data_IF_153619941262
#
_entry.id   IF_153619941262
#
_cell.length_a   1.000
_cell.length_b   1.000
_cell.length_c   1.000
_cell.angle_alpha   90.00
_cell.angle_beta   90.00
_cell.angle_gamma   90.00
#
_symmetry.space_group_name_H-M   'P 1'
#
loop_
_entity.id
_entity.type
_entity.pdbx_description
1 polymer ?
#
# COMPACT_ATOMS: atom_id res chain seq x y z
N UNK A 1 6.71 -70.06 3.43
CA UNK A 1 5.71 -69.09 3.60
C UNK A 1 6.17 -67.78 3.43
N UNK A 2 6.79 -67.40 2.67
CA UNK A 2 7.84 -66.08 3.13
C UNK A 2 6.35 -64.31 2.03
N UNK A 3 6.16 -63.77 3.03
CA UNK A 3 5.85 -62.55 2.36
C UNK A 3 6.43 -61.63 2.21
N UNK A 4 6.64 -61.39 0.74
CA UNK A 4 7.00 -60.10 0.24
C UNK A 4 5.93 -58.88 0.55
N UNK A 5 6.67 -57.73 1.35
CA UNK A 5 5.59 -56.52 1.38
C UNK A 5 6.62 -55.81 0.39
N UNK A 6 5.40 -55.44 -0.51
CA UNK A 6 5.13 -53.95 -1.21
C UNK A 6 5.70 -52.71 -0.25
N UNK A 7 6.98 -52.05 -0.80
CA UNK A 7 6.91 -50.64 -0.52
C UNK A 7 6.61 -49.92 -1.44
N UNK A 8 5.66 -48.81 -1.40
CA UNK A 8 5.32 -47.98 -2.45
C UNK A 8 6.66 -46.82 -3.00
N UNK A 9 7.09 -46.72 -3.99
CA UNK A 9 8.04 -45.75 -4.99
C UNK A 9 7.70 -44.50 -4.90
N UNK A 10 8.70 -43.26 -4.86
CA UNK A 10 8.70 -42.03 -4.22
C UNK A 10 8.20 -41.43 -5.58
N UNK A 11 7.36 -40.14 -5.12
CA UNK A 11 6.80 -39.53 -5.92
C UNK A 11 8.05 -38.96 -6.38
N UNK A 12 7.46 -38.70 -8.29
CA UNK A 12 8.74 -37.75 -9.12
C UNK A 12 8.42 -36.30 -8.81
N UNK A 13 9.61 -35.80 -8.98
CA UNK A 13 9.88 -34.24 -8.74
C UNK A 13 9.33 -33.76 -9.85
N UNK A 14 8.12 -33.00 -9.87
CA UNK A 14 8.05 -32.14 -10.74
C UNK A 14 8.97 -30.89 -11.46
N UNK A 15 9.77 -30.75 -12.37
CA UNK A 15 10.30 -30.19 -13.36
C UNK A 15 9.79 -28.78 -13.21
N UNK A 16 10.07 -27.71 -11.58
CA UNK A 16 9.99 -26.70 -12.88
C UNK A 16 10.96 -25.70 -13.71
N UNK A 17 10.55 -25.50 -14.68
CA UNK A 17 11.59 -25.07 -16.11
C UNK A 17 11.19 -23.42 -15.09
N UNK A 18 12.51 -23.05 -14.49
CA UNK A 18 12.79 -22.09 -14.42
C UNK A 18 13.54 -21.25 -15.74
N UNK A 19 12.28 -20.40 -16.37
CA UNK A 19 12.85 -20.06 -17.74
C UNK A 19 13.49 -18.94 -16.99
N UNK A 20 15.14 -18.84 -17.29
CA UNK A 20 16.57 -18.16 -17.12
C UNK A 20 16.07 -16.90 -18.30
N UNK A 21 15.54 -16.00 -18.08
CA UNK A 21 16.13 -14.99 -19.45
C UNK A 21 17.62 -13.90 -18.73
N UNK A 22 18.28 -15.41 -19.40
CA UNK A 22 19.64 -14.09 -19.20
C UNK A 22 19.60 -12.46 -19.90
N UNK A 23 19.83 -11.69 -19.23
CA UNK A 23 20.05 -10.61 -19.76
C UNK A 23 21.90 -10.27 -19.45
N UNK A 24 22.32 -9.99 -20.71
CA UNK A 24 23.41 -9.76 -20.97
C UNK A 24 23.59 -7.91 -20.67
N UNK A 25 24.74 -7.95 -20.21
CA UNK A 25 25.73 -6.32 -19.34
C UNK A 25 25.30 -5.34 -21.42
N UNK A 26 25.19 -4.38 -20.62
CA UNK A 26 25.36 -3.32 -21.54
C UNK A 26 25.49 -2.07 -20.54
N UNK A 27 27.05 -1.90 -19.72
CA UNK A 27 26.99 -1.12 -18.98
C UNK A 27 28.47 0.17 -19.99
N UNK A 28 27.48 1.13 -20.03
CA UNK A 28 28.69 2.40 -20.87
C UNK A 28 28.00 3.63 -20.15
N UNK A 29 27.98 3.60 -19.17
CA UNK A 29 27.28 5.70 -18.71
C UNK A 29 28.38 6.37 -18.65
N UNK A 30 28.46 6.76 -19.93
CA UNK A 30 29.90 8.17 -19.54
C UNK A 30 29.42 9.22 -19.12
N UNK A 31 30.39 9.73 -18.36
CA UNK A 31 30.38 10.25 -16.83
C UNK A 31 30.36 12.16 -17.28
N UNK A 32 29.27 12.58 -17.17
CA UNK A 32 29.21 14.24 -17.36
C UNK A 32 29.53 14.75 -15.69
N UNK A 33 30.83 15.79 -16.33
CA UNK A 33 30.91 16.52 -15.28
C UNK A 33 29.81 17.60 -14.90
N UNK A 34 29.50 17.50 -13.47
CA UNK A 34 28.35 18.70 -12.77
C UNK A 34 29.12 19.68 -12.56
N UNK A 35 28.89 21.17 -12.59
CA UNK A 35 29.54 22.09 -12.09
C UNK A 35 29.46 22.44 -10.45
N UNK A 36 30.17 22.68 -9.79
CA UNK A 36 30.54 23.19 -8.30
C UNK A 36 29.64 24.20 -7.80
N UNK A 37 28.71 24.23 -7.54
CA UNK A 37 27.72 25.35 -6.72
C UNK A 37 28.18 26.07 -5.44
N UNK A 38 28.82 26.59 -5.24
CA UNK A 38 29.62 27.43 -3.60
C UNK A 38 28.19 28.00 -2.99
N UNK A 39 27.46 27.12 -2.33
CA UNK A 39 26.86 28.39 -1.31
C UNK A 39 27.58 29.66 -0.26
N UNK A 40 27.53 30.40 -0.40
CA UNK A 40 27.56 31.26 0.52
C UNK A 40 26.77 31.70 1.56
N UNK A 41 26.88 31.37 3.38
CA UNK A 41 25.54 31.25 3.83
C UNK A 41 26.17 32.90 4.86
N UNK A 42 25.50 33.52 4.76
CA UNK A 42 25.60 34.69 5.97
C UNK A 42 24.56 34.63 6.76
N UNK A 43 25.02 34.44 7.89
CA UNK A 43 24.40 34.56 9.33
C UNK A 43 24.21 35.60 9.84
N UNK A 44 22.54 36.25 9.92
CA UNK A 44 22.30 37.23 10.99
C UNK A 44 21.81 36.75 11.78
N UNK A 45 22.57 37.93 12.98
CA UNK A 45 22.03 37.20 14.52
C UNK A 45 20.71 37.71 14.49
N UNK A 46 20.11 37.20 15.86
CA UNK A 46 18.55 36.89 15.76
C UNK A 46 18.43 37.68 17.60
N UNK A 47 18.10 38.93 17.58
CA UNK A 47 17.53 39.37 18.61
C UNK A 47 16.96 38.32 19.97
N UNK A 48 17.29 38.51 21.06
CA UNK A 48 16.62 38.23 22.50
C UNK A 48 15.75 39.48 22.62
N UNK A 49 14.28 39.04 22.10
CA UNK A 49 13.14 39.80 23.16
C UNK A 49 13.04 39.26 24.74
N UNK A 50 12.80 39.99 25.04
CA UNK A 50 12.39 39.92 26.87
C UNK A 50 10.99 39.30 27.07
N UNK A 51 10.91 38.58 28.10
CA UNK A 51 9.82 37.89 28.48
C UNK A 51 8.88 38.73 29.43
N UNK A 52 7.80 39.12 28.34
CA UNK A 52 6.92 40.13 29.23
C UNK A 52 5.49 38.83 29.97
N UNK A 53 5.65 38.58 31.37
CA UNK A 53 4.53 38.36 31.86
C UNK A 53 2.95 39.08 32.03
N UNK A 54 2.03 38.88 30.87
CA UNK A 54 0.77 39.30 30.68
C UNK A 54 0.10 38.12 31.43
N UNK A 55 -0.86 38.74 32.42
CA UNK A 55 -2.05 37.70 32.94
C UNK A 55 -3.17 38.33 31.69
N UNK A 56 -3.89 36.81 31.56
CA UNK A 56 -5.01 36.51 30.64
C UNK A 56 -6.22 37.13 31.49
N UNK A 57 -6.37 38.23 31.46
CA UNK A 57 -8.38 38.76 31.32
C UNK A 57 -8.75 38.14 30.52
N UNK A 58 -9.92 37.36 30.65
CA UNK A 58 -10.33 35.89 29.42
C UNK A 58 -12.07 36.91 29.49
N UNK A 59 -11.11 38.31 28.59
CA UNK A 59 -12.22 38.95 27.85
C UNK A 59 -13.37 38.73 26.35
N UNK A 60 -15.07 38.17 27.37
CA UNK A 60 -15.69 37.53 26.08
C UNK A 60 -15.84 38.42 24.54
N UNK A 61 -14.90 38.18 23.78
CA UNK A 61 -15.61 38.48 22.74
C UNK A 61 -16.01 37.42 22.19
N UNK A 62 -17.47 38.25 21.96
CA UNK A 62 -18.54 37.58 21.18
C UNK A 62 -18.39 38.16 19.63
N UNK A 63 -18.37 37.02 18.71
CA UNK A 63 -18.43 36.52 17.52
C UNK A 63 -20.10 36.77 16.51
N UNK A 64 -20.16 38.18 15.54
CA UNK A 64 -21.21 38.04 15.36
C UNK A 64 -21.26 37.65 13.86
N UNK A 65 -21.86 37.46 13.19
CA UNK A 65 -21.48 36.93 11.71
C UNK A 65 -22.15 37.80 10.98
N UNK A 66 -22.06 37.86 9.31
CA UNK A 66 -22.46 39.20 8.74
C UNK A 66 -23.59 39.69 8.42
N UNK A 67 -24.76 38.92 9.19
CA UNK A 67 -26.13 39.35 9.93
C UNK A 67 -26.18 39.71 10.69
N UNK A 68 -25.13 40.00 11.52
CA UNK A 68 -25.22 40.08 13.29
C UNK A 68 -25.67 39.69 14.24
N UNK A 69 -25.96 37.87 13.74
CA UNK A 69 -25.45 37.20 14.60
C UNK A 69 -25.52 37.01 15.70
N UNK A 70 -25.23 36.47 16.62
CA UNK A 70 -24.55 36.20 17.63
C UNK A 70 -24.12 34.61 17.33
N UNK A 71 -22.83 34.16 17.01
CA UNK A 71 -21.71 33.05 16.99
C UNK A 71 -21.54 31.91 17.70
N UNK A 72 -22.26 31.06 18.86
CA UNK A 72 -21.97 30.78 19.70
C UNK A 72 -20.88 29.64 19.34
N UNK A 73 -20.10 30.00 19.44
CA UNK A 73 -17.85 29.70 19.08
C UNK A 73 -18.27 27.96 19.62
N UNK A 74 -18.89 27.86 20.56
CA UNK A 74 -19.12 25.74 20.93
C UNK A 74 -19.61 25.15 19.29
N UNK A 75 -20.85 25.66 18.49
CA UNK A 75 -21.17 25.44 17.15
C UNK A 75 -20.70 25.12 15.99
N UNK A 76 -19.04 26.04 16.14
CA UNK A 76 -18.46 25.95 14.88
C UNK A 76 -16.88 24.95 15.16
N UNK A 77 -16.80 24.58 16.35
CA UNK A 77 -16.20 23.48 16.78
C UNK A 77 -16.52 22.03 16.29
N UNK A 78 -17.62 21.92 16.41
CA UNK A 78 -18.48 20.36 15.85
C UNK A 78 -18.42 20.09 14.14
N UNK A 79 -18.33 20.93 13.47
CA UNK A 79 -18.52 20.62 12.25
C UNK A 79 -16.60 20.24 11.54
N UNK A 80 -15.76 20.49 12.39
CA UNK A 80 -14.50 20.22 12.02
C UNK A 80 -13.53 18.78 11.63
N UNK A 81 -14.60 17.65 12.53
CA UNK A 81 -14.47 16.18 12.62
C UNK A 81 -15.10 15.37 11.36
N UNK A 82 -14.68 15.60 10.83
CA UNK A 82 -15.16 14.33 9.51
C UNK A 82 -13.96 13.08 9.82
N UNK A 83 -14.51 12.39 10.94
CA UNK A 83 -13.45 11.21 11.26
C UNK A 83 -12.97 10.84 9.96
N UNK A 84 -12.08 11.26 9.43
CA UNK A 84 -11.17 10.23 8.39
C UNK A 84 -10.87 8.68 8.50
N UNK A 85 -12.66 8.54 7.83
CA UNK A 85 -12.34 6.93 7.78
C UNK A 85 -10.75 6.42 7.34
N UNK A 86 -10.32 5.46 8.17
CA UNK A 86 -9.16 4.67 8.01
C UNK A 86 -9.14 4.36 6.70
N UNK A 87 -7.89 4.23 5.48
CA UNK A 87 -7.98 3.68 4.74
C UNK A 87 -7.35 2.03 5.21
N UNK A 88 -7.29 1.70 6.05
CA UNK A 88 -7.50 0.30 6.52
C UNK A 88 -8.78 -0.40 6.80
N UNK A 89 -9.42 0.37 7.46
CA UNK A 89 -10.89 -0.67 7.53
C UNK A 89 -11.66 -0.90 6.22
N UNK A 90 -11.28 -0.34 5.15
CA UNK A 90 -11.62 -0.25 3.86
C UNK A 90 -11.45 -2.02 3.06
N UNK A 91 -10.40 -2.30 3.96
CA UNK A 91 -9.84 -3.64 3.32
C UNK A 91 -10.57 -4.88 4.09
N UNK A 92 -11.46 -5.70 3.52
CA UNK A 92 -11.68 -6.76 3.65
C UNK A 92 -10.66 -7.39 3.94
N UNK A 93 -9.78 -8.06 4.57
CA UNK A 93 -9.06 -9.13 4.76
C UNK A 93 -9.08 -10.63 5.10
N UNK A 94 -9.33 -11.13 3.95
CA UNK A 94 -9.78 -12.54 4.17
C UNK A 94 -8.61 -12.65 5.04
N UNK A 95 -8.21 -13.95 5.85
CA UNK A 95 -7.12 -14.32 6.35
C UNK A 95 -6.16 -15.15 5.40
N UNK A 96 -6.84 -16.05 4.18
CA UNK A 96 -6.61 -16.83 3.12
C UNK A 96 -5.68 -15.78 2.21
N UNK A 97 -5.61 -14.53 3.06
CA UNK A 97 -5.16 -13.40 1.87
C UNK A 97 -3.64 -13.02 1.58
N UNK A 98 -3.13 -13.74 2.95
CA UNK A 98 -1.85 -12.85 3.19
C UNK A 98 -0.70 -13.82 2.11
N UNK A 99 -0.06 -12.96 1.49
CA UNK A 99 0.86 -13.31 -0.01
C UNK A 99 2.15 -13.23 0.73
N UNK A 100 3.36 -12.84 -0.20
CA UNK A 100 4.49 -13.00 0.42
C UNK A 100 5.05 -11.85 1.20
N UNK A 101 5.98 -12.13 1.96
CA UNK A 101 6.12 -10.82 3.27
C UNK A 101 8.11 -11.02 2.91
N UNK A 102 8.87 -10.04 4.09
CA UNK A 102 9.95 -9.72 3.63
C UNK A 102 10.60 -8.63 4.66
N UNK A 103 11.95 -8.64 4.62
CA UNK A 103 12.55 -7.32 5.00
C UNK A 103 12.73 -6.16 4.12
N UNK A 104 13.30 -4.78 4.08
CA UNK A 104 13.45 -4.47 2.49
C UNK A 104 13.93 -2.63 3.57
N UNK A 105 14.94 -2.43 2.85
CA UNK A 105 15.04 -0.64 2.97
C UNK A 105 13.80 0.12 2.15
N UNK A 106 13.09 0.82 2.68
CA UNK A 106 12.54 2.15 1.96
C UNK A 106 12.29 3.61 2.44
N UNK A 107 11.28 4.20 1.46
CA UNK A 107 11.53 5.30 1.80
C UNK A 107 10.00 5.53 1.05
N UNK A 108 8.92 6.06 2.44
CA UNK A 108 7.42 5.74 1.77
C UNK A 108 7.27 7.53 2.54
N UNK A 109 7.73 8.34 2.93
CA UNK A 109 7.12 9.20 3.29
C UNK A 109 8.41 10.43 2.86
N UNK A 110 6.99 11.71 2.35
CA UNK A 110 8.15 12.97 1.61
C UNK A 110 9.49 13.66 2.09
N UNK A 111 9.33 13.36 3.40
CA UNK A 111 10.63 13.66 3.75
C UNK A 111 11.87 12.45 3.38
N UNK A 112 11.80 11.44 3.64
CA UNK A 112 12.72 10.57 3.65
C UNK A 112 12.90 10.37 2.20
N UNK A 113 11.99 10.62 1.54
CA UNK A 113 12.06 10.25 -0.10
C UNK A 113 12.82 11.95 -0.68
N UNK A 114 12.32 13.37 0.15
CA UNK A 114 13.74 14.25 -0.41
C UNK A 114 15.25 14.60 0.38
N UNK A 115 14.92 14.10 1.73
CA UNK A 115 16.20 13.55 2.53
C UNK A 115 17.17 12.16 2.53
N UNK A 116 16.90 11.63 1.56
CA UNK A 116 17.28 10.32 0.92
C UNK A 116 17.78 9.42 2.31
N UNK A 117 16.72 9.24 3.24
CA UNK A 117 17.03 8.42 4.52
C UNK A 117 16.71 7.06 3.90
N UNK A 118 16.89 5.84 4.26
CA UNK A 118 16.85 4.74 4.23
C UNK A 118 16.12 4.09 5.75
N UNK A 119 15.07 3.18 5.82
CA UNK A 119 14.56 3.09 6.92
C UNK A 119 14.29 1.30 6.58
N UNK A 120 14.74 0.40 7.53
CA UNK A 120 14.44 -0.96 8.08
C UNK A 120 12.85 -0.61 7.73
N UNK A 121 11.93 -1.44 7.26
CA UNK A 121 10.70 -1.64 7.39
C UNK A 121 10.54 -3.92 7.18
N UNK A 122 9.05 -4.12 7.62
CA UNK A 122 8.55 -5.14 7.02
C UNK A 122 7.65 -4.93 5.87
N UNK A 123 7.75 -5.82 5.06
CA UNK A 123 6.91 -5.35 4.11
C UNK A 123 6.08 -6.75 3.71
N UNK A 124 4.20 -6.70 3.66
CA UNK A 124 3.68 -7.91 3.02
C UNK A 124 2.64 -7.54 2.20
N UNK A 125 2.59 -8.45 1.81
CA UNK A 125 1.39 -8.22 0.63
C UNK A 125 0.04 -9.26 0.53
N UNK A 126 -0.99 -8.20 0.92
CA UNK A 126 -2.13 -8.87 0.73
C UNK A 126 -2.84 -8.74 -0.25
N UNK A 127 -3.70 -10.14 -0.75
CA UNK A 127 -4.03 -10.38 -1.97
C UNK A 127 -5.40 -9.61 -2.12
N UNK A 128 -5.89 -9.19 -3.42
CA UNK A 128 -5.73 -9.73 -4.64
C UNK A 128 -3.83 -8.16 -4.94
N UNK A 129 -4.09 -7.28 -4.62
CA UNK A 129 -3.62 -6.08 -4.69
C UNK A 129 -3.22 -5.46 -3.43
N UNK A 130 -2.68 -5.40 -2.72
CA UNK A 130 -2.67 -4.70 -1.34
C UNK A 130 -0.83 -4.98 -0.96
N UNK A 131 -0.41 -4.06 -0.86
CA UNK A 131 0.81 -3.85 -0.12
C UNK A 131 0.92 -3.23 1.10
N UNK A 132 1.34 -3.66 2.34
CA UNK A 132 1.84 -3.12 3.49
C UNK A 132 3.13 -2.83 4.06
N UNK A 133 3.48 -2.10 5.00
CA UNK A 133 4.61 -2.11 5.26
C UNK A 133 4.33 -1.23 7.27
N UNK A 134 5.29 -1.96 7.56
CA UNK A 134 5.08 -2.62 9.04
C UNK A 134 6.88 -1.86 9.18
N UNK A 135 7.23 -0.97 10.48
CA UNK A 135 8.28 -1.01 11.26
C UNK A 135 9.57 -2.18 11.42
N UNK A 136 8.74 -2.64 11.83
CA UNK A 136 9.72 -4.38 11.93
C UNK A 136 8.49 -5.70 11.34
N UNK A 137 8.89 -7.40 12.11
CA UNK A 137 8.23 -8.16 11.94
C UNK A 137 7.12 -8.27 12.83
N UNK A 138 7.51 -7.78 13.88
CA UNK A 138 6.68 -7.87 15.37
C UNK A 138 5.69 -6.94 15.40
N UNK A 139 5.51 -5.93 14.89
CA UNK A 139 4.48 -5.07 14.09
C UNK A 139 3.64 -5.74 13.38
N UNK A 140 3.97 -6.25 12.59
CA UNK A 140 3.09 -7.34 11.79
C UNK A 140 2.64 -8.06 12.45
N UNK A 141 3.34 -9.00 13.29
CA UNK A 141 2.60 -10.30 13.88
C UNK A 141 1.87 -9.58 14.96
N UNK A 142 1.68 -8.59 15.34
CA UNK A 142 0.90 -7.67 16.60
C UNK A 142 -0.29 -6.96 15.68
N UNK A 143 -0.54 -6.73 14.85
CA UNK A 143 -0.91 -6.31 13.27
C UNK A 143 -2.35 -7.55 13.02
N UNK A 144 -1.39 -8.53 12.59
CA UNK A 144 -2.33 -10.25 12.51
C UNK A 144 -3.00 -10.55 13.25
N UNK A 145 -2.44 -10.37 14.83
CA UNK A 145 -3.45 -11.18 15.87
C UNK A 145 -4.72 -9.95 16.65
N UNK A 146 -4.06 -8.24 15.96
CA UNK A 146 -5.41 -7.66 16.99
C UNK A 146 -6.56 -7.43 15.86
N UNK A 147 -7.79 -8.04 16.63
CA UNK A 147 -8.89 -7.77 15.84
C UNK A 147 -9.07 -7.01 15.05
N UNK A 148 -9.81 -6.74 13.68
CA UNK A 148 -10.31 -6.16 12.97
C UNK A 148 -11.00 -4.68 13.24
N UNK A 149 -11.48 -4.44 14.00
CA UNK A 149 -12.64 -3.32 14.58
C UNK A 149 -11.04 -2.62 15.71
N UNK A 150 -10.19 -2.82 16.38
CA UNK A 150 -9.17 -2.13 17.07
C UNK A 150 -8.46 -1.29 16.28
N UNK A 151 -8.48 0.19 16.89
CA UNK A 151 -8.23 1.22 15.54
C UNK A 151 -6.61 1.33 16.01
N UNK A 152 -5.81 0.61 16.70
CA UNK A 152 -4.57 0.53 17.62
C UNK A 152 -4.12 0.06 16.45
N UNK A 153 -4.42 -0.87 15.61
CA UNK A 153 -3.64 -1.69 14.42
C UNK A 153 -3.54 -1.23 13.27
N UNK A 154 -4.38 -0.12 13.12
CA UNK A 154 -4.04 0.69 11.89
C UNK A 154 -2.81 1.91 12.53
N UNK A 155 -2.37 2.24 13.23
CA UNK A 155 -1.04 2.88 13.83
C UNK A 155 0.37 1.67 13.54
N UNK A 156 -0.02 0.89 13.21
CA UNK A 156 0.81 -0.25 13.35
C UNK A 156 1.71 -0.16 12.07
N UNK A 157 0.61 0.17 10.85
CA UNK A 157 0.96 0.09 9.49
C UNK A 157 1.37 1.50 9.23
N UNK A 158 3.05 1.31 8.72
CA UNK A 158 3.54 2.84 8.79
C UNK A 158 3.26 3.01 6.95
N UNK A 159 3.07 2.40 6.11
CA UNK A 159 2.45 3.28 4.77
C UNK A 159 1.87 1.45 3.70
N UNK A 160 0.89 1.97 3.56
CA UNK A 160 -0.27 1.18 3.03
C UNK A 160 -0.70 1.62 1.11
N UNK A 161 -0.59 0.70 -0.10
CA UNK A 161 -1.12 0.91 -1.01
C UNK A 161 -1.65 0.04 -1.87
N UNK A 162 -2.97 0.37 -2.13
CA UNK A 162 -3.49 -0.53 -2.64
C UNK A 162 -3.34 -0.27 -3.93
N UNK A 163 -3.28 -1.32 -5.06
CA UNK A 163 -3.39 -1.34 -6.34
C UNK A 163 -4.49 -1.30 -7.49
N UNK A 164 -5.55 -1.48 -6.75
CA UNK A 164 -7.17 -1.52 -7.47
C UNK A 164 -7.86 -0.71 -6.74
N UNK A 165 -6.98 1.05 -7.15
CA UNK A 165 -7.44 1.95 -6.68
C UNK A 165 -9.15 2.43 -7.19
N UNK A 166 -9.19 1.92 -8.45
CA UNK A 166 -10.58 2.01 -9.26
C UNK A 166 -11.76 0.88 -8.81
N UNK A 167 -11.12 -0.29 -8.17
CA UNK A 167 -11.96 -1.60 -7.75
C UNK A 167 -12.10 -2.22 -8.48
N UNK A 168 -11.69 -2.41 -9.98
CA UNK A 168 -11.25 -3.08 -10.97
C UNK A 168 -11.52 -5.07 -10.18
N UNK A 169 -10.89 -5.03 -9.32
CA UNK A 169 -10.97 -6.59 -8.88
C UNK A 169 -12.28 -6.90 -7.74
N UNK A 170 -12.75 -5.85 -6.97
CA UNK A 170 -14.05 -5.93 -6.55
C UNK A 170 -15.41 -5.99 -7.42
N UNK A 171 -15.39 -5.15 -8.18
CA UNK A 171 -15.94 -5.18 -9.37
C UNK A 171 -16.07 -7.16 -10.24
N UNK A 172 -15.09 -7.22 -10.73
CA UNK A 172 -14.71 -8.95 -11.17
C UNK A 172 -15.82 -9.76 -10.41
N UNK A 173 -14.63 -9.68 -8.76
CA UNK A 173 -15.57 -10.75 -7.59
C UNK A 173 -16.79 -10.24 -7.55
N UNK A 174 -17.36 -9.60 -7.54
CA UNK A 174 -18.99 -9.53 -7.92
C UNK A 174 -19.47 -9.89 -8.78
N UNK A 175 -19.36 -9.75 -10.05
CA UNK A 175 -19.54 -10.76 -10.97
C UNK A 175 -19.57 -11.91 -10.69
N UNK A 176 -18.07 -12.71 -10.66
CA UNK A 176 -18.28 -13.67 -10.54
C UNK A 176 -19.08 -14.62 -9.55
N UNK A 177 -19.08 -14.05 -8.35
CA UNK A 177 -20.11 -14.32 -7.27
C UNK A 177 -21.40 -14.34 -7.99
N UNK A 178 -21.97 -13.30 -8.90
CA UNK A 178 -23.11 -13.22 -9.01
C UNK A 178 -23.72 -14.58 -10.23
N UNK A 179 -22.18 -14.92 -10.83
CA UNK A 179 -22.52 -16.08 -12.41
C UNK A 179 -22.86 -17.08 -11.39
N UNK A 180 -21.83 -17.35 -10.38
CA UNK A 180 -22.07 -18.62 -9.42
C UNK A 180 -23.48 -19.04 -8.76
N UNK A 181 -24.06 -18.00 -8.00
CA UNK A 181 -25.14 -18.11 -7.82
C UNK A 181 -26.38 -18.39 -8.81
N UNK A 182 -26.19 -17.61 -9.88
CA UNK A 182 -27.06 -18.01 -10.98
C UNK A 182 -27.07 -19.10 -11.64
N UNK A 183 -25.56 -19.76 -11.64
CA UNK A 183 -25.36 -21.46 -12.21
C UNK A 183 -26.17 -22.49 -10.77
N UNK A 184 -26.20 -22.03 -9.70
CA UNK A 184 -26.29 -22.95 -8.48
C UNK A 184 -27.71 -23.01 -8.44
N UNK A 185 -28.65 -21.75 -8.54
CA UNK A 185 -29.94 -21.89 -8.61
C UNK A 185 -30.12 -22.79 -10.18
N UNK A 186 -29.98 -22.75 -11.01
CA UNK A 186 -30.24 -23.09 -12.69
C UNK A 186 -29.97 -24.61 -11.62
N UNK A 187 -29.04 -25.36 -11.27
CA UNK A 187 -28.65 -26.69 -11.00
C UNK A 187 -29.94 -26.67 -9.52
N UNK A 188 -30.11 -25.92 -9.07
CA UNK A 188 -31.70 -26.14 -8.01
C UNK A 188 -33.24 -26.30 -8.49
N UNK A 189 -33.08 -26.00 -10.05
CA UNK A 189 -34.16 -25.80 -10.31
C UNK A 189 -34.43 -27.23 -11.41
N UNK A 190 -32.99 -27.64 -11.81
CA UNK A 190 -32.99 -29.18 -12.47
C UNK A 190 -33.30 -30.20 -11.66
N UNK A 191 -33.28 -30.46 -10.28
CA UNK A 191 -33.00 -31.07 -9.57
C UNK A 191 -34.44 -31.08 -8.45
N UNK A 192 -35.50 -30.85 -9.12
CA UNK A 192 -36.66 -30.61 -8.54
C UNK A 192 -37.08 -30.30 -7.34
N UNK A 193 -36.12 -30.10 -6.86
CA UNK A 193 -36.29 -29.27 -5.37
C UNK A 193 -37.22 -28.10 -4.86
N UNK A 194 -38.37 -27.64 -4.45
CA UNK A 194 -39.39 -27.19 -4.60
C UNK A 194 -38.94 -25.77 -3.39
N UNK A 195 -37.70 -25.80 -2.39
CA UNK A 195 -37.73 -25.47 -1.41
C UNK A 195 -36.91 -24.15 -1.36
N UNK A 196 -36.23 -23.24 -1.97
CA UNK A 196 -35.60 -22.36 -1.82
C UNK A 196 -35.83 -20.88 -1.43
N UNK A 197 -35.84 -20.46 -0.32
CA UNK A 197 -36.17 -19.43 0.27
C UNK A 197 -34.95 -18.37 0.07
N UNK A 198 -34.98 -17.82 -0.50
CA UNK A 198 -33.90 -16.35 -0.82
C UNK A 198 -34.09 -15.58 -0.08
N UNK A 199 -33.94 -15.25 1.07
CA UNK A 199 -33.84 -14.24 2.35
C UNK A 199 -32.55 -13.31 2.21
N UNK A 200 -31.44 -13.16 1.27
CA UNK A 200 -30.77 -12.15 1.18
C UNK A 200 -30.63 -10.87 1.33
N UNK A 201 -30.76 -10.85 3.36
CA UNK A 201 -30.63 -9.44 3.65
C UNK A 201 -29.73 -8.16 2.70
N UNK A 202 -30.54 -7.68 1.98
CA UNK A 202 -29.37 -6.61 1.21
C UNK A 202 -28.37 -5.59 1.95
N UNK A 203 -27.09 -6.12 2.71
CA UNK A 203 -26.09 -5.52 3.47
C UNK A 203 -25.72 -4.61 2.43
N UNK A 204 -26.29 -3.24 3.42
CA UNK A 204 -25.67 -1.67 2.45
C UNK A 204 -24.22 -1.51 3.25
N UNK A 205 -23.32 -2.38 2.79
CA UNK A 205 -22.14 -1.86 2.72
C UNK A 205 -21.95 -0.67 2.06
N UNK A 206 -21.77 0.17 3.08
CA UNK A 206 -21.12 1.52 2.31
C UNK A 206 -19.61 1.83 1.48
N UNK A 207 -19.92 1.66 0.34
CA UNK A 207 -18.96 2.09 -0.84
C UNK A 207 -18.10 3.35 -0.73
N UNK A 208 -16.97 3.41 -0.26
CA UNK A 208 -15.53 3.89 0.19
C UNK A 208 -15.59 4.85 -1.14
N UNK A 209 -15.43 6.25 -1.54
CA UNK A 209 -15.24 6.99 -2.55
C UNK A 209 -13.51 6.65 -3.16
N UNK A 210 -13.74 5.57 -4.12
CA UNK A 210 -12.26 5.53 -4.23
C UNK A 210 -11.29 6.49 -4.71
N UNK A 211 -10.51 7.06 -4.42
CA UNK A 211 -9.19 7.70 -4.76
C UNK A 211 -9.09 7.51 -6.25
N UNK A 212 -10.07 9.01 -6.76
CA UNK A 212 -10.60 8.66 -8.35
C UNK A 212 -9.35 9.50 -9.05
N UNK A 213 -8.35 9.95 -8.14
CA UNK A 213 -7.43 10.82 -9.06
C UNK A 213 -6.45 9.54 -9.96
N UNK A 214 -6.55 8.55 -8.78
CA UNK A 214 -5.40 7.76 -9.72
C UNK A 214 -5.40 6.86 -10.90
N UNK A 215 -4.67 7.35 -11.89
CA UNK A 215 -4.86 6.57 -13.13
C UNK A 215 -4.26 5.12 -13.22
N UNK A 216 -3.01 5.11 -12.49
CA UNK A 216 -2.02 3.90 -13.25
C UNK A 216 -1.14 3.88 -11.83
N UNK A 217 -0.16 2.89 -11.39
CA UNK A 217 1.02 2.64 -11.18
C UNK A 217 2.08 2.28 -12.00
N UNK A 218 3.42 2.86 -11.47
CA UNK A 218 4.22 2.52 -12.54
C UNK A 218 5.76 1.98 -11.66
N UNK A 219 6.71 1.23 -12.12
CA UNK A 219 8.12 1.18 -11.17
C UNK A 219 9.04 1.81 -12.34
N UNK A 220 9.96 2.21 -11.47
CA UNK A 220 10.99 2.14 -12.54
C UNK A 220 12.14 1.19 -12.23
N UNK A 221 13.22 0.83 -13.11
CA UNK A 221 14.21 0.00 -13.12
C UNK A 221 14.80 -0.29 -12.44
N UNK A 222 15.44 -1.27 -12.03
CA UNK A 222 16.27 -1.64 -10.85
C UNK A 222 17.61 -0.78 -10.69
N UNK A 223 18.22 0.11 -10.46
CA UNK A 223 19.16 0.22 -10.10
C UNK A 223 20.23 -0.01 -8.96
N UNK A 224 21.65 0.34 -8.84
CA UNK A 224 22.87 -0.98 -8.17
C UNK A 224 23.39 0.47 -7.64
N UNK A 225 23.42 1.39 -6.59
CA UNK A 225 23.76 2.37 -6.14
C UNK A 225 24.87 2.04 -4.96
N UNK A 226 26.11 2.28 -5.02
CA UNK A 226 27.14 2.62 -3.42
C UNK A 226 27.02 3.85 -3.41
N UNK A 227 26.69 3.80 -2.12
CA UNK A 227 26.42 5.30 -0.83
C UNK A 227 27.37 5.58 -0.53
N UNK A 228 28.17 4.75 0.31
CA UNK A 228 29.48 5.47 0.85
C UNK A 228 30.39 3.81 0.29
N UNK A 229 32.09 4.92 0.55
CA UNK A 229 32.68 3.72 0.04
C UNK A 229 32.79 2.08 0.98
N UNK A 230 32.46 2.10 2.02
CA UNK A 230 32.51 0.71 2.80
C UNK A 230 31.11 0.51 3.50
N UNK A 231 30.15 1.16 2.59
CA UNK A 231 28.48 0.06 2.67
C UNK A 231 28.29 -0.76 1.59
N UNK A 232 27.48 -1.99 1.64
CA UNK A 232 26.87 -2.83 0.66
C UNK A 232 26.52 -1.99 -0.22
N UNK A 233 26.83 -2.35 -1.77
CA UNK A 233 25.81 -2.03 -3.08
C UNK A 233 24.51 -2.07 -2.56
N UNK A 234 23.71 -1.08 -2.56
CA UNK A 234 21.87 -0.99 -2.22
C UNK A 234 21.44 -1.17 -4.04
N UNK A 235 20.94 -2.25 -4.07
CA UNK A 235 20.32 -2.30 -5.41
C UNK A 235 18.46 -1.85 -4.76
N UNK A 236 17.74 -1.18 -5.92
CA UNK A 236 16.33 -0.52 -5.31
C UNK A 236 15.77 0.19 -6.29
N UNK A 237 14.51 0.23 -6.48
CA UNK A 237 13.47 0.58 -7.43
C UNK A 237 12.87 2.09 -6.87
N UNK A 238 12.04 2.44 -7.96
CA UNK A 238 10.96 3.73 -7.27
C UNK A 238 9.67 2.77 -7.62
N UNK A 239 8.60 3.32 -6.83
CA UNK A 239 7.04 3.07 -7.61
C UNK A 239 6.73 4.72 -7.60
N UNK A 240 5.80 4.70 -8.81
CA UNK A 240 5.40 6.28 -9.04
C UNK A 240 3.78 5.66 -9.45
N UNK A 241 2.93 6.55 -8.64
CA UNK A 241 1.78 7.20 -8.69
C UNK A 241 1.50 8.09 -9.80
N UNK A 242 0.82 7.50 -10.77
CA UNK A 242 -0.30 8.64 -11.98
C UNK A 242 -1.30 8.91 -11.45
N UNK A 243 -0.98 10.41 -11.02
CA UNK A 243 -2.41 11.16 -11.54
C UNK A 243 -3.03 11.90 -12.56
N UNK A 244 -4.01 12.50 -12.10
CA UNK A 244 -4.45 13.27 -13.66
C UNK A 244 -3.25 14.21 -13.83
N UNK A 245 -2.69 15.24 -12.87
CA UNK A 245 -1.76 16.21 -12.83
C UNK A 245 -0.61 15.69 -12.93
N UNK A 246 0.02 14.28 -13.73
CA UNK A 246 1.08 13.95 -13.32
C UNK A 246 1.36 13.05 -12.45
N UNK A 247 2.59 12.52 -12.60
CA UNK A 247 3.35 11.04 -11.83
C UNK A 247 4.33 11.72 -11.21
N UNK A 248 4.45 11.41 -9.88
CA UNK A 248 5.10 11.24 -8.50
C UNK A 248 5.56 10.09 -7.88
N UNK A 249 6.29 10.08 -7.89
CA UNK A 249 7.56 8.76 -7.09
C UNK A 249 6.54 9.19 -5.21
N UNK A 250 6.15 7.72 -4.86
CA UNK A 250 5.44 8.31 -4.04
C UNK A 250 5.95 6.95 -2.64
N UNK A 251 6.76 6.27 -3.27
CA UNK A 251 7.83 5.08 -2.36
C UNK A 251 9.26 5.02 -3.13
N UNK A 252 10.53 4.62 -2.60
CA UNK A 252 11.83 3.79 -3.18
C UNK A 252 11.90 3.26 -1.74
N UNK A 253 12.29 1.41 -3.01
CA UNK A 253 12.97 0.45 -2.18
C UNK A 253 13.76 0.17 -2.64
N UNK A 254 15.01 -0.51 -1.41
CA UNK A 254 16.36 -0.88 -1.89
C UNK A 254 16.89 -2.27 -0.82
N UNK A 255 17.82 -3.15 -0.85
CA UNK A 255 18.17 -3.99 -0.13
C UNK A 255 19.71 -4.14 -0.66
N UNK A 256 20.49 -4.55 0.19
CA UNK A 256 21.89 -4.89 0.16
C UNK A 256 21.40 -6.51 -0.67
N UNK A 257 20.61 -6.93 -0.43
CA UNK A 257 20.35 -8.58 -1.20
C UNK A 257 19.29 -8.04 -2.53
N UNK A 258 20.10 -8.59 -3.64
CA UNK A 258 19.27 -8.24 -5.06
C UNK A 258 17.86 -8.92 -5.22
N UNK A 259 17.65 -10.42 -4.13
CA UNK A 259 16.10 -11.00 -4.18
C UNK A 259 15.24 -10.93 -3.60
N UNK A 260 15.72 -10.25 -2.81
CA UNK A 260 14.79 -9.47 -1.56
C UNK A 260 13.56 -8.18 -2.69
N UNK A 261 14.83 -7.50 -3.36
CA UNK A 261 14.23 -6.61 -4.32
C UNK A 261 13.36 -7.36 -5.53
N UNK A 262 13.99 -8.09 -6.29
CA UNK A 262 13.55 -8.90 -7.29
C UNK A 262 11.82 -9.35 -6.92
N UNK A 263 11.95 -10.58 -5.70
CA UNK A 263 10.92 -10.67 -5.10
C UNK A 263 9.66 -9.59 -4.80
N UNK A 264 9.84 -8.77 -4.19
CA UNK A 264 8.99 -7.62 -3.95
C UNK A 264 8.72 -6.92 -5.06
N UNK A 265 9.72 -6.66 -6.00
CA UNK A 265 9.60 -6.22 -7.39
C UNK A 265 8.24 -6.81 -8.48
N UNK A 266 8.11 -8.56 -8.14
CA UNK A 266 7.44 -9.64 -8.89
C UNK A 266 6.01 -9.16 -8.37
N UNK A 267 5.82 -8.82 -6.83
CA UNK A 267 4.52 -9.11 -6.13
C UNK A 267 4.20 -7.68 -7.12
N UNK A 268 4.56 -6.45 -6.74
CA UNK A 268 4.29 -5.20 -7.29
C UNK A 268 3.56 -5.19 -8.71
N UNK A 269 4.73 -5.47 -9.58
CA UNK A 269 4.27 -6.19 -10.84
C UNK A 269 2.79 -6.77 -11.20
N UNK A 270 2.95 -7.72 -10.43
CA UNK A 270 1.76 -9.10 -10.29
C UNK A 270 0.37 -7.75 -10.15
N UNK A 271 0.87 -7.12 -8.68
CA UNK A 271 -0.38 -6.43 -8.89
C UNK A 271 -1.13 -5.12 -9.61
N UNK A 272 -0.33 -4.81 -10.12
CA UNK A 272 -0.19 -3.81 -11.42
C UNK A 272 -0.64 -4.23 -12.54
N UNK A 273 -0.36 -5.77 -13.24
CA UNK A 273 -0.71 -6.47 -13.90
C UNK A 273 -2.34 -6.22 -13.95
N UNK A 274 -2.67 -7.42 -12.58
CA UNK A 274 -4.34 -7.66 -12.37
C UNK A 274 -5.14 -6.80 -12.48
N UNK A 275 -4.64 -5.75 -12.05
CA UNK A 275 -5.69 -4.08 -11.98
C UNK A 275 -6.17 -3.58 -13.41
N UNK A 276 -4.68 -3.51 -14.45
CA UNK A 276 -4.71 -2.70 -16.15
C UNK A 276 -5.12 -4.24 -16.71
N UNK A 277 -5.55 -4.99 -16.88
CA UNK A 277 -6.08 -6.09 -17.91
C UNK A 277 -7.41 -5.91 -18.21
N UNK A 278 -8.25 -4.45 -17.60
CA UNK A 278 -9.95 -4.34 -18.10
C UNK A 278 -10.06 -3.98 -19.34
N UNK A 279 -8.97 -3.05 -20.46
CA UNK A 279 -9.33 -2.06 -21.11
C UNK A 279 -9.05 -2.93 -22.40
N UNK A 280 -8.94 -4.18 -22.76
CA UNK A 280 -8.83 -4.29 -24.62
C UNK A 280 -10.23 -5.48 -24.16
N UNK A 281 -10.95 -4.55 -24.44
CA UNK A 281 -12.56 -5.17 -25.56
C UNK A 281 -12.47 -3.67 -26.57
N UNK A 282 -11.89 -4.36 -27.62
CA UNK A 282 -12.19 -3.72 -28.98
C UNK A 282 -13.54 -4.06 -29.46
#
# INVERSE_FOLDING_TARGET
MAQCLYLPTPLQSLNEKCIYDSFDDVSSYTSTKVPSFTFSSQCVPRPQGENSSARNTESDLMFYDKNGNCVNKHALSEHRHKKKESVLSQFNFDENGIGQSGHILSRTKKADLLFRRWKESYWVHIQPAILLMFRSKEDFLIWKGTSKEDRSRERLVMWAVNFDSRGVLKKKKKKLKKKLEKEKKEQYLKEGSSSFSSDTAKSNQAMIPADKSVLKYSMLDVHSKMYTKNRPILHGFKLERWLEVGAGVTAAFASSNAEEVKSLRKIIRSCIEMTSKTRKKK
#
